data_IF_667354438094
#
_entry.id   IF_667354438094
#
_cell.length_a   1.000
_cell.length_b   1.000
_cell.length_c   1.000
_cell.angle_alpha   90.00
_cell.angle_beta   90.00
_cell.angle_gamma   90.00
#
_symmetry.space_group_name_H-M   'P 1'
#
loop_
_entity.id
_entity.type
_entity.pdbx_description
1 polymer ?
#
# COMPACT_ATOMS: atom_id res chain seq x y z
N UNK A 1 -15.96 7.17 -9.49
CA UNK A 1 -16.00 6.33 -10.77
C UNK A 1 -14.96 5.47 -10.93
N UNK A 2 -15.44 4.37 -11.56
CA UNK A 2 -14.76 3.33 -12.30
C UNK A 2 -14.33 3.07 -13.47
N UNK A 3 -13.27 3.17 -13.72
CA UNK A 3 -12.29 2.84 -14.89
C UNK A 3 -11.23 1.71 -14.97
N UNK A 4 -11.13 1.20 -16.34
CA UNK A 4 -9.99 0.23 -16.81
C UNK A 4 -8.94 0.92 -17.22
N UNK A 5 -8.18 0.74 -16.81
CA UNK A 5 -6.97 1.14 -17.80
C UNK A 5 -5.77 -0.32 -17.85
N UNK A 6 -4.54 -0.14 -18.70
CA UNK A 6 -3.88 -2.00 -19.09
C UNK A 6 -2.25 -1.35 -18.69
N UNK A 7 -1.52 -1.90 -17.70
CA UNK A 7 -0.61 -1.66 -17.05
C UNK A 7 -0.19 -3.23 -17.98
N UNK A 8 0.85 -2.52 -19.27
CA UNK A 8 1.22 -3.76 -19.95
C UNK A 8 0.61 -4.58 -20.27
N UNK A 9 0.25 -6.16 -20.46
CA UNK A 9 -0.50 -7.21 -20.69
C UNK A 9 -1.33 -7.07 -19.76
N UNK A 10 -1.54 -6.61 -18.94
CA UNK A 10 -2.38 -6.48 -17.34
C UNK A 10 -3.66 -5.35 -17.34
N UNK A 11 -4.85 -5.99 -17.40
CA UNK A 11 -6.20 -4.63 -17.16
C UNK A 11 -5.60 -4.65 -15.71
N UNK A 12 -5.84 -3.11 -15.50
CA UNK A 12 -5.88 -2.68 -13.87
C UNK A 12 -7.20 -1.75 -14.02
N UNK A 13 -8.05 -2.24 -12.59
CA UNK A 13 -9.58 -1.70 -12.34
C UNK A 13 -9.11 -0.56 -11.44
N UNK A 14 -8.92 0.99 -11.91
CA UNK A 14 -8.79 2.08 -11.30
C UNK A 14 -10.07 2.93 -10.54
N UNK A 15 -10.54 2.78 -9.37
CA UNK A 15 -11.17 3.36 -8.74
C UNK A 15 -11.13 4.92 -7.88
N UNK A 16 -12.21 5.86 -8.11
CA UNK A 16 -11.79 7.26 -8.10
C UNK A 16 -12.88 7.72 -6.73
N UNK A 17 -13.77 6.58 -6.90
CA UNK A 17 -14.83 7.18 -5.92
C UNK A 17 -14.51 7.19 -4.65
N UNK A 18 -14.21 8.37 -3.68
CA UNK A 18 -13.97 8.02 -2.50
C UNK A 18 -14.11 7.63 -1.13
N UNK A 19 -15.76 6.80 -1.15
CA UNK A 19 -16.49 6.23 -0.72
C UNK A 19 -15.59 4.74 -0.52
N UNK A 20 -16.07 4.18 -1.99
CA UNK A 20 -15.28 3.03 -2.06
C UNK A 20 -13.75 3.09 -2.09
N UNK A 21 -13.04 3.78 -2.12
CA UNK A 21 -11.48 4.15 -1.76
C UNK A 21 -11.51 3.64 -0.29
N UNK A 22 -12.09 4.35 0.54
CA UNK A 22 -12.02 4.56 2.10
C UNK A 22 -12.29 2.40 2.06
N UNK A 23 -13.80 2.63 1.96
CA UNK A 23 -14.03 0.59 2.13
C UNK A 23 -12.75 -0.18 1.95
N UNK A 24 -12.00 0.12 0.92
CA UNK A 24 -11.12 -0.41 0.15
C UNK A 24 -9.72 -0.55 0.89
N UNK A 25 -9.40 0.92 1.73
CA UNK A 25 -8.05 0.81 2.42
C UNK A 25 -8.28 0.77 3.71
N UNK A 26 -9.81 0.72 4.01
CA UNK A 26 -9.56 0.20 5.50
C UNK A 26 -10.10 -1.14 6.14
N UNK A 27 -10.63 -1.83 5.07
CA UNK A 27 -10.82 -3.00 5.21
C UNK A 27 -9.67 -4.03 5.42
N UNK A 28 -10.26 -5.23 6.77
CA UNK A 28 -9.08 -5.54 7.49
C UNK A 28 -8.65 -7.11 7.06
N UNK A 29 -10.44 -7.48 6.15
CA UNK A 29 -9.98 -8.71 6.41
C UNK A 29 -9.10 -9.40 5.28
N UNK A 30 -8.20 -9.03 4.61
CA UNK A 30 -7.07 -9.21 3.96
C UNK A 30 -7.62 -9.58 2.53
N UNK A 31 -8.37 -9.54 1.81
CA UNK A 31 -9.10 -9.20 0.40
C UNK A 31 -8.28 -8.69 -0.59
N UNK A 32 -7.46 -7.37 0.38
CA UNK A 32 -7.00 -5.94 -1.07
C UNK A 32 -5.59 -6.58 0.00
N UNK A 33 -4.55 -6.65 -1.03
CA UNK A 33 -3.65 -6.49 -0.41
C UNK A 33 -2.58 -5.18 -1.80
N UNK A 34 -1.13 -4.64 -1.15
CA UNK A 34 -0.81 -3.47 -2.24
C UNK A 34 -0.81 -4.68 -3.89
N UNK A 35 -0.53 -3.54 -4.49
CA UNK A 35 -0.37 -4.30 -6.41
C UNK A 35 1.15 -4.01 -6.19
N UNK A 36 1.57 -5.40 -7.57
CA UNK A 36 2.12 -5.99 -7.79
C UNK A 36 3.36 -4.48 -8.12
N UNK A 37 4.46 -4.76 -7.39
CA UNK A 37 5.53 -3.43 -7.49
C UNK A 37 5.92 -3.72 -9.13
N UNK A 38 6.92 -2.73 -10.04
CA UNK A 38 7.65 -3.58 -10.78
C UNK A 38 8.93 -3.81 -10.62
N UNK A 39 9.73 -4.66 -11.24
CA UNK A 39 10.36 -5.64 -11.02
C UNK A 39 11.74 -5.00 -10.54
N UNK A 40 12.06 -3.61 -11.44
CA UNK A 40 12.99 -3.21 -11.45
C UNK A 40 13.03 -2.05 -10.28
N UNK A 41 12.07 -1.48 -9.35
CA UNK A 41 11.38 -0.78 -8.05
C UNK A 41 11.40 -1.71 -7.18
N UNK A 42 11.73 -3.46 -7.15
CA UNK A 42 11.68 -3.93 -5.96
C UNK A 42 12.91 -3.62 -5.31
N UNK A 43 14.03 -3.74 -5.93
CA UNK A 43 15.76 -2.80 -4.75
C UNK A 43 15.71 -1.88 -4.68
N UNK A 44 14.92 -0.68 -5.11
CA UNK A 44 14.68 0.26 -4.29
C UNK A 44 13.63 0.53 -3.42
N UNK A 45 12.50 -0.37 -3.20
CA UNK A 45 11.43 -0.26 -2.51
C UNK A 45 11.81 -1.43 -1.30
N UNK A 46 13.12 -1.48 -1.18
CA UNK A 46 12.90 -2.70 -0.16
C UNK A 46 12.58 -2.66 1.47
N UNK A 47 12.23 -1.33 1.44
CA UNK A 47 11.58 -1.32 3.16
C UNK A 47 10.11 -1.54 3.29
N UNK A 48 9.80 -0.64 4.39
CA UNK A 48 8.47 -1.12 4.48
C UNK A 48 6.79 -0.75 3.70
N UNK A 49 7.58 -0.50 2.25
CA UNK A 49 6.68 0.16 1.57
C UNK A 49 6.23 -1.40 0.38
N UNK A 50 6.93 -2.46 0.72
CA UNK A 50 7.09 -3.73 0.12
C UNK A 50 6.74 -4.97 0.95
N UNK A 51 6.51 -5.13 2.18
CA UNK A 51 6.10 -5.95 3.14
C UNK A 51 4.67 -5.72 3.43
N UNK A 52 4.20 -7.21 3.49
CA UNK A 52 3.11 -7.19 4.07
C UNK A 52 2.57 -8.19 5.19
N UNK A 53 1.40 -7.76 6.04
CA UNK A 53 0.95 -8.95 7.03
C UNK A 53 1.96 -8.53 8.50
N UNK A 54 1.98 -9.82 9.04
CA UNK A 54 3.16 -9.14 9.75
C UNK A 54 4.03 -8.77 10.40
N UNK A 55 4.83 -8.94 8.75
CA UNK A 55 5.67 -8.72 8.51
C UNK A 55 5.72 -6.93 8.79
N UNK A 56 5.19 -6.63 8.26
CA UNK A 56 4.75 -5.53 7.76
C UNK A 56 4.48 -4.50 9.47
N UNK A 57 3.34 -5.14 10.07
CA UNK A 57 2.89 -4.70 11.34
C UNK A 57 3.89 -4.66 12.46
N UNK A 58 5.12 -5.49 12.64
CA UNK A 58 6.15 -5.44 13.54
C UNK A 58 7.02 -3.97 13.08
N UNK A 59 7.63 -4.46 11.35
CA UNK A 59 8.24 -3.17 11.13
C UNK A 59 7.86 -1.67 11.37
N UNK A 60 6.76 -1.24 11.23
CA UNK A 60 5.66 -0.44 11.12
C UNK A 60 5.79 0.06 12.92
N UNK A 61 5.68 -0.98 13.54
CA UNK A 61 5.19 -0.49 15.04
C UNK A 61 7.11 0.35 15.82
N UNK A 62 8.54 -0.43 15.32
CA UNK A 62 9.38 -0.14 15.26
C UNK A 62 9.71 1.31 14.54
N UNK A 63 9.17 1.61 13.34
CA UNK A 63 9.60 2.74 13.06
C UNK A 63 8.55 4.10 13.50
N UNK A 64 7.37 3.91 13.73
CA UNK A 64 6.70 4.76 14.08
C UNK A 64 7.03 6.05 15.47
N UNK A 65 7.55 5.40 16.24
CA UNK A 65 7.74 6.16 17.31
C UNK A 65 8.60 7.60 17.05
N UNK A 66 9.71 7.32 15.46
CA UNK A 66 10.48 8.17 15.33
C UNK A 66 9.79 9.56 14.73
N UNK A 67 8.37 8.92 13.96
CA UNK A 67 7.43 10.15 13.43
C UNK A 67 6.48 10.95 14.85
N UNK A 68 6.60 10.28 15.88
CA UNK A 68 5.50 11.29 16.88
C UNK A 68 5.85 12.85 16.75
N UNK A 69 5.20 13.74 16.78
CA UNK A 69 5.29 14.96 17.13
C UNK A 69 6.23 16.04 17.63
N UNK A 70 6.67 15.18 19.05
CA UNK A 70 7.83 15.64 19.99
C UNK A 70 9.23 15.42 19.13
N UNK A 71 9.35 14.40 18.10
CA UNK A 71 10.60 13.87 17.01
C UNK A 71 10.20 14.50 15.72
N UNK A 72 9.48 14.91 15.16
CA UNK A 72 8.96 15.97 14.10
C UNK A 72 9.54 17.19 14.03
N UNK A 73 10.64 18.08 14.91
CA UNK A 73 11.13 19.17 14.86
C UNK A 73 11.66 19.85 13.05
#
# INVERSE_FOLDING_TARGET
KMFLLWSGASPVVTITDPEMVKDILTNKFGHFGKPPVHPLLKFVALGITTLEGEQWATRRKIINPAFYLDKLK
#
